data_IF_037654047420
#
_entry.id   IF_037654047420
#
_cell.length_a   1.000
_cell.length_b   1.000
_cell.length_c   1.000
_cell.angle_alpha   90.00
_cell.angle_beta   90.00
_cell.angle_gamma   90.00
#
_symmetry.space_group_name_H-M   'P 1'
#
loop_
_entity.id
_entity.type
_entity.pdbx_description
1 polymer ?
#
# COMPACT_ATOMS: atom_id res chain seq x y z
N UNK A 1 -17.70 2.50 11.06
CA UNK A 1 -17.04 2.98 9.85
C UNK A 1 -17.50 2.67 8.60
N UNK A 2 -17.98 3.94 7.83
CA UNK A 2 -18.36 3.12 6.28
C UNK A 2 -17.36 2.55 5.46
N UNK A 3 -17.57 1.65 4.99
CA UNK A 3 -16.96 0.60 4.04
C UNK A 3 -16.01 1.25 2.86
N UNK A 4 -14.63 0.89 2.74
CA UNK A 4 -13.46 1.78 1.75
C UNK A 4 -13.55 0.78 0.48
N UNK A 5 -13.03 1.50 -0.22
CA UNK A 5 -13.14 1.19 -1.15
C UNK A 5 -11.53 1.33 -1.74
N UNK A 6 -10.48 0.13 -1.68
CA UNK A 6 -9.33 -0.28 -1.81
C UNK A 6 -8.57 -0.04 -2.84
N UNK A 7 -7.62 0.79 -3.59
CA UNK A 7 -6.43 0.33 -4.82
C UNK A 7 -5.67 0.15 -4.40
N UNK A 8 -4.73 -0.49 -4.63
CA UNK A 8 -3.29 -0.64 -5.12
C UNK A 8 -2.54 -1.21 -6.47
N UNK A 9 -1.59 -0.58 -6.22
CA UNK A 9 -0.68 -1.02 -7.49
C UNK A 9 0.63 -1.53 -7.18
N UNK A 10 0.98 -2.95 -7.96
CA UNK A 10 2.39 -3.51 -7.82
C UNK A 10 3.14 -2.80 -8.72
N UNK A 11 3.80 -2.54 -8.27
CA UNK A 11 5.59 -1.82 -8.29
C UNK A 11 6.92 -2.67 -8.12
N UNK A 12 7.33 -3.01 -9.18
CA UNK A 12 8.37 -3.69 -8.99
C UNK A 12 9.86 -2.86 -8.51
N UNK A 13 10.48 -3.36 -7.60
CA UNK A 13 11.37 -2.99 -6.71
C UNK A 13 12.57 -2.60 -7.25
N UNK A 14 12.97 -2.06 -7.99
CA UNK A 14 14.11 -1.27 -8.82
C UNK A 14 15.18 -0.16 -7.96
N UNK A 15 14.36 0.73 -7.60
CA UNK A 15 14.93 1.87 -6.92
C UNK A 15 13.72 2.43 -5.70
N UNK A 16 13.73 1.17 -4.46
CA UNK A 16 12.84 1.04 -4.10
C UNK A 16 12.68 2.28 -2.82
N UNK A 17 14.12 2.94 -1.90
CA UNK A 17 14.06 4.12 -1.38
C UNK A 17 13.49 5.16 -1.96
N UNK A 18 13.61 5.18 -3.26
CA UNK A 18 13.12 6.62 -3.65
C UNK A 18 11.82 6.41 -4.00
N UNK A 19 10.88 5.21 -4.26
CA UNK A 19 9.84 4.98 -4.96
C UNK A 19 9.05 5.88 -3.59
N UNK A 20 9.34 4.66 -2.35
CA UNK A 20 8.77 4.98 -1.39
C UNK A 20 8.96 6.52 -0.55
N UNK A 21 10.01 7.10 -0.81
CA UNK A 21 10.43 8.14 -0.61
C UNK A 21 9.09 9.27 -1.02
N UNK A 22 8.91 9.14 -2.61
CA UNK A 22 7.58 10.10 -3.28
C UNK A 22 6.72 9.55 -2.98
N UNK A 23 6.47 8.44 -2.74
CA UNK A 23 4.52 8.15 -1.99
C UNK A 23 4.14 8.74 -0.97
N UNK A 24 4.75 8.73 -0.14
CA UNK A 24 5.24 9.05 1.15
C UNK A 24 4.75 10.62 1.31
N UNK A 25 5.79 11.64 0.52
CA UNK A 25 5.53 12.82 0.16
C UNK A 25 4.90 13.34 -0.63
N UNK A 26 3.77 12.38 -1.33
CA UNK A 26 2.78 12.94 -2.36
C UNK A 26 1.25 12.28 -1.64
N UNK A 27 1.62 11.54 -0.58
CA UNK A 27 0.07 10.99 -0.45
C UNK A 27 -0.29 10.84 1.40
N UNK A 28 1.46 10.79 2.26
CA UNK A 28 0.87 10.26 3.61
C UNK A 28 0.80 11.69 4.20
N UNK A 29 0.46 11.64 5.09
CA UNK A 29 0.22 12.80 6.58
C UNK A 29 1.44 12.83 7.21
N UNK A 30 2.67 13.20 6.78
CA UNK A 30 3.63 13.30 7.98
C UNK A 30 3.71 13.76 9.19
N UNK A 31 2.78 14.57 9.70
CA UNK A 31 2.33 15.11 10.86
C UNK A 31 1.91 14.33 11.65
N UNK A 32 0.81 13.55 11.12
CA UNK A 32 0.42 12.59 11.65
C UNK A 32 -0.32 11.35 11.19
N UNK A 33 0.69 10.87 11.27
CA UNK A 33 0.89 8.94 10.00
C UNK A 33 -0.20 7.81 10.72
N UNK A 34 -0.57 8.15 12.04
CA UNK A 34 -1.34 7.65 12.45
C UNK A 34 -0.63 5.86 13.14
N UNK A 35 0.17 5.67 12.38
CA UNK A 35 0.74 4.55 12.77
C UNK A 35 2.57 4.57 13.61
N UNK A 36 2.59 4.31 15.02
CA UNK A 36 3.98 4.93 15.82
C UNK A 36 5.03 4.40 15.34
N UNK A 37 5.17 3.25 13.95
CA UNK A 37 6.06 2.49 13.50
C UNK A 37 6.31 3.07 11.88
N UNK A 38 5.84 4.04 11.49
CA UNK A 38 5.86 5.15 10.33
C UNK A 38 7.67 5.80 10.12
N UNK A 39 8.20 5.76 11.34
CA UNK A 39 9.39 6.49 11.69
C UNK A 39 10.32 5.46 11.47
N UNK A 40 10.01 4.28 12.07
CA UNK A 40 11.24 2.67 11.74
C UNK A 40 10.95 2.64 10.40
N UNK A 41 10.19 2.18 9.99
CA UNK A 41 9.69 2.64 8.28
C UNK A 41 10.68 3.61 7.69
N UNK A 42 10.73 4.64 7.81
CA UNK A 42 11.41 5.72 6.81
C UNK A 42 12.58 5.72 7.02
N UNK A 43 13.04 5.14 8.58
CA UNK A 43 14.53 5.55 8.76
C UNK A 43 15.13 3.68 7.73
N UNK A 44 14.23 2.75 7.96
CA UNK A 44 14.88 1.57 7.49
C UNK A 44 14.88 1.41 5.64
N UNK A 45 13.44 1.99 5.16
CA UNK A 45 13.42 1.93 4.17
C UNK A 45 14.18 2.91 3.18
N UNK A 46 13.63 4.14 4.04
CA UNK A 46 14.07 5.39 2.61
C UNK A 46 15.25 6.23 2.86
N UNK A 47 15.37 6.17 4.23
CA UNK A 47 16.66 7.00 4.47
C UNK A 47 17.78 5.92 4.42
N UNK A 48 17.68 4.37 4.72
CA UNK A 48 18.77 3.41 4.70
C UNK A 48 19.81 3.70 6.07
N UNK A 49 19.21 3.72 6.98
CA UNK A 49 20.28 3.89 8.57
C UNK A 49 18.98 3.72 9.48
N UNK A 50 18.61 1.86 9.10
CA UNK A 50 18.06 1.65 10.34
C UNK A 50 18.28 1.60 12.12
N UNK A 51 17.54 2.10 12.90
CA UNK A 51 18.23 2.25 14.30
C UNK A 51 18.03 0.78 15.04
N UNK A 52 18.56 0.83 16.19
CA UNK A 52 18.19 -0.67 17.00
C UNK A 52 16.83 -0.56 17.59
N UNK A 53 16.41 -1.89 16.97
CA UNK A 53 14.60 -1.11 17.82
C UNK A 53 13.23 -1.47 15.61
N UNK A 54 14.85 -0.82 15.53
CA UNK A 54 13.56 -0.96 14.26
C UNK A 54 12.68 -2.45 13.44
N UNK A 55 13.75 -3.04 13.62
CA UNK A 55 13.64 -4.06 12.79
C UNK A 55 12.48 -5.23 13.27
N UNK A 56 12.82 -5.36 15.31
CA UNK A 56 11.48 -5.80 15.87
C UNK A 56 10.43 -5.37 15.95
N UNK A 57 10.19 -3.54 15.66
CA UNK A 57 8.89 -2.62 15.83
C UNK A 57 8.49 -3.58 14.28
N UNK A 58 8.89 -3.43 13.34
CA UNK A 58 8.67 -4.01 11.87
C UNK A 58 8.11 -4.97 11.80
N UNK A 59 8.87 -6.06 12.70
CA UNK A 59 7.99 -7.45 12.75
C UNK A 59 6.69 -7.64 12.94
N UNK A 60 6.42 -6.63 14.08
CA UNK A 60 4.93 -6.54 14.70
C UNK A 60 3.71 -6.11 13.36
N UNK A 61 4.38 -5.78 12.40
CA UNK A 61 3.18 -5.37 10.84
C UNK A 61 2.78 -6.82 10.03
N UNK A 62 3.92 -7.78 10.16
CA UNK A 62 3.63 -9.31 9.38
C UNK A 62 2.59 -10.25 9.89
N UNK A 63 1.58 -10.26 9.06
CA UNK A 63 0.43 -10.93 8.74
C UNK A 63 0.88 -12.34 9.41
N UNK A 64 1.85 -13.14 8.95
CA UNK A 64 1.92 -14.39 8.90
C UNK A 64 3.64 -14.34 9.59
N UNK A 65 4.17 -14.71 10.80
CA UNK A 65 5.26 -14.96 10.94
C UNK A 65 6.25 -15.54 10.33
N UNK A 66 6.12 -16.65 9.84
CA UNK A 66 6.85 -17.49 8.53
C UNK A 66 7.58 -16.88 7.70
N UNK A 67 6.83 -15.77 7.18
CA UNK A 67 6.44 -14.38 5.81
C UNK A 67 8.02 -13.58 6.21
N UNK A 68 8.95 -13.71 6.42
CA UNK A 68 10.44 -13.26 6.15
C UNK A 68 9.99 -11.64 5.47
N UNK A 69 10.39 -10.04 6.08
CA UNK A 69 10.56 -9.42 5.35
C UNK A 69 8.95 -9.28 4.86
N UNK A 70 7.75 -9.65 4.75
CA UNK A 70 6.61 -9.21 3.84
C UNK A 70 5.48 -8.39 5.34
N UNK A 71 4.95 -6.87 5.20
CA UNK A 71 4.63 -6.47 5.90
C UNK A 71 3.58 -5.60 4.97
N UNK A 72 2.58 -4.84 5.90
CA UNK A 72 1.80 -3.71 5.27
C UNK A 72 1.46 -2.29 6.61
N UNK A 73 2.06 -1.37 5.88
CA UNK A 73 2.03 -0.25 7.11
C UNK A 73 0.91 0.48 6.48
N UNK A 74 -0.28 0.91 7.02
CA UNK A 74 -1.36 1.37 7.04
C UNK A 74 -1.36 2.82 7.74
N UNK A 75 -1.64 3.70 6.87
CA UNK A 75 -1.25 5.46 7.18
C UNK A 75 -2.39 6.61 7.28
N UNK A 76 -2.36 7.21 8.07
CA UNK A 76 -3.54 8.31 7.43
C UNK A 76 -2.59 9.13 5.89
N UNK A 77 -3.84 9.32 4.89
CA UNK A 77 -3.35 10.06 3.76
C UNK A 77 -4.01 11.42 3.96
N UNK A 78 -3.08 12.08 3.09
CA UNK A 78 -3.29 13.82 3.39
C UNK A 78 -4.84 14.27 2.32
N UNK A 79 -5.54 13.15 1.61
CA UNK A 79 -6.65 13.66 0.78
C UNK A 79 -7.36 12.58 0.78
N UNK A 80 -6.91 10.83 1.23
CA UNK A 80 -7.62 9.80 0.94
C UNK A 80 -8.20 9.59 2.23
N UNK A 81 -8.67 8.27 2.08
CA UNK A 81 -8.89 7.80 3.51
C UNK A 81 -7.92 7.53 4.60
N UNK A 82 -7.15 6.63 3.50
CA UNK A 82 -6.21 6.02 3.95
C UNK A 82 -5.21 5.86 2.66
N UNK A 83 -3.55 5.77 3.07
CA UNK A 83 -2.36 5.39 2.22
C UNK A 83 -1.79 3.41 3.22
N UNK A 84 -1.59 2.99 2.07
CA UNK A 84 -0.94 1.62 2.45
C UNK A 84 0.29 1.94 1.78
N UNK A 85 1.43 1.18 2.59
CA UNK A 85 2.37 0.72 1.97
C UNK A 85 2.81 -0.62 2.63
N UNK A 86 2.85 -1.54 1.45
CA UNK A 86 3.14 -3.25 1.45
C UNK A 86 4.64 -3.45 0.97
N UNK A 87 5.37 -4.18 1.80
CA UNK A 87 6.50 -4.55 1.42
C UNK A 87 6.32 -6.11 1.26
N UNK A 88 6.55 -6.90 -0.13
CA UNK A 88 5.99 -8.62 -0.55
C UNK A 88 7.08 -8.77 -0.37
N UNK A 89 6.78 -10.42 -0.59
CA UNK A 89 7.29 -11.67 -0.40
C UNK A 89 8.44 -11.90 -1.32
N UNK A 90 8.64 -10.96 -2.17
CA UNK A 90 8.86 -10.96 -3.49
C UNK A 90 9.87 -10.61 -3.34
N UNK A 91 9.98 -9.32 -2.64
CA UNK A 91 11.13 -7.84 -2.37
C UNK A 91 10.38 -7.10 -3.82
N UNK A 92 9.18 -6.70 -4.41
CA UNK A 92 8.28 -5.97 -4.85
C UNK A 92 7.91 -4.95 -3.70
N UNK A 93 7.01 -3.75 -4.23
CA UNK A 93 6.27 -2.80 -3.12
C UNK A 93 5.05 -2.87 -3.44
N UNK A 94 3.97 -2.61 -2.87
CA UNK A 94 2.39 -2.69 -3.20
C UNK A 94 2.33 -1.50 -2.88
N UNK A 95 1.63 -0.45 -3.72
CA UNK A 95 1.00 0.97 -3.06
C UNK A 95 0.30 1.22 -3.10
N UNK A 96 -0.73 1.44 -1.85
CA UNK A 96 -2.76 1.62 -1.73
C UNK A 96 -3.01 2.77 -1.65
N UNK A 97 -4.07 3.37 -1.97
CA UNK A 97 -4.86 4.25 -1.67
C UNK A 97 -6.48 3.87 -1.05
N UNK A 98 -6.78 4.44 0.05
CA UNK A 98 -8.34 4.12 0.63
C UNK A 98 -9.19 5.41 0.10
N UNK A 99 -10.29 4.73 -0.58
CA UNK A 99 -11.49 5.89 -0.85
C UNK A 99 -12.69 5.66 0.03
N UNK A 100 -13.34 6.55 0.57
CA UNK A 100 -14.06 6.22 1.49
C UNK A 100 -15.22 5.83 0.18
N UNK A 101 -16.04 4.51 1.15
CA UNK A 101 -17.12 4.44 -0.23
C UNK A 101 -18.63 4.52 0.69
N UNK A 102 -18.95 5.72 1.36
CA UNK A 102 -20.26 5.94 2.12
C UNK A 102 -21.41 5.13 1.14
N UNK A 103 -22.19 4.45 1.63
CA UNK A 103 -23.69 3.95 0.74
C UNK A 103 -23.13 2.75 -0.17
N UNK A 104 -21.87 2.38 -0.69
CA UNK A 104 -21.23 1.71 -1.88
C UNK A 104 -21.75 2.61 -3.31
N UNK A 105 -21.69 3.46 -2.91
CA UNK A 105 -21.63 4.41 -4.19
C UNK A 105 -21.16 3.73 -5.64
N UNK A 106 -22.18 3.94 -6.72
CA UNK A 106 -21.48 3.05 -7.80
C UNK A 106 -20.51 4.07 -8.43
N UNK A 107 -20.26 5.45 -7.94
CA UNK A 107 -19.22 6.26 -8.49
C UNK A 107 -17.90 6.53 -7.97
N UNK A 108 -18.17 5.57 -6.93
CA UNK A 108 -16.60 5.54 -6.23
C UNK A 108 -15.68 4.69 -6.89
N UNK A 109 -16.38 3.18 -7.85
CA UNK A 109 -15.73 2.52 -8.30
C UNK A 109 -14.80 3.33 -9.95
N UNK A 110 -15.63 4.25 -10.01
CA UNK A 110 -15.19 4.73 -11.47
C UNK A 110 -14.63 5.80 -10.83
N UNK A 111 -14.12 6.67 -9.21
CA UNK A 111 -13.13 7.35 -8.94
C UNK A 111 -12.19 6.23 -8.69
N UNK A 112 -12.33 5.11 -8.10
CA UNK A 112 -11.21 4.25 -7.45
C UNK A 112 -10.14 3.67 -8.55
N UNK A 113 -11.20 3.26 -10.09
CA UNK A 113 -10.76 2.76 -10.97
C UNK A 113 -9.83 4.37 -11.93
N UNK A 114 -9.98 5.42 -11.75
CA UNK A 114 -9.01 6.60 -11.71
C UNK A 114 -8.18 7.06 -11.09
N UNK A 115 -8.16 6.80 -9.78
CA UNK A 115 -6.83 6.77 -8.70
C UNK A 115 -6.05 5.42 -8.81
N UNK A 116 -6.62 4.63 -9.33
CA UNK A 116 -5.69 3.47 -9.67
C UNK A 116 -4.72 3.25 -11.02
N UNK A 117 -5.56 3.77 -11.89
CA UNK A 117 -4.66 4.07 -13.19
C UNK A 117 -3.78 5.12 -12.74
N UNK A 118 -3.82 6.52 -12.04
CA UNK A 118 -2.79 7.35 -11.90
C UNK A 118 -1.84 6.72 -10.85
N UNK A 119 -2.46 6.36 -9.92
CA UNK A 119 -1.16 5.56 -9.29
C UNK A 119 0.01 4.74 -10.13
N UNK A 120 -0.22 3.71 -10.79
CA UNK A 120 0.24 3.26 -11.47
C UNK A 120 0.79 3.74 -12.71
N UNK A 121 0.36 4.64 -13.26
CA UNK A 121 0.81 5.55 -14.18
C UNK A 121 2.00 6.55 -13.10
N UNK A 122 2.15 7.12 -12.10
CA UNK A 122 2.88 7.74 -11.16
C UNK A 122 4.10 6.68 -10.74
N UNK A 123 3.89 5.88 -10.47
CA UNK A 123 5.55 4.57 -9.51
C UNK A 123 5.04 3.99 -10.97
N UNK A 124 5.07 3.82 -11.99
CA UNK A 124 5.25 2.42 -13.18
C UNK A 124 4.96 1.38 -12.75
N UNK A 125 3.71 1.39 -11.85
CA UNK A 125 3.08 -0.46 -11.77
C UNK A 125 2.97 -0.90 -13.03
N UNK A 126 3.39 -2.21 -12.58
CA UNK A 126 2.86 -3.31 -14.13
C UNK A 126 1.70 -3.82 -13.71
N UNK A 127 0.66 -3.64 -12.28
CA UNK A 127 -0.25 -4.25 -12.82
C UNK A 127 -1.11 -3.61 -11.23
N UNK A 128 -2.32 -3.84 -11.37
CA UNK A 128 -3.54 -2.45 -10.41
C UNK A 128 -4.28 -4.12 -10.27
N UNK A 129 -5.19 -3.42 -9.08
CA UNK A 129 -6.34 -3.94 -8.33
C UNK A 129 -6.85 -3.21 -7.37
N UNK A 130 -8.44 -3.65 -7.42
CA UNK A 130 -8.89 -2.77 -6.22
C UNK A 130 -10.32 -3.16 -6.24
N UNK A 131 -10.93 -2.99 -4.63
CA UNK A 131 -12.04 -3.93 -4.50
C UNK A 131 -12.53 -3.38 -3.12
N UNK A 132 -13.98 -3.69 -2.62
CA UNK A 132 -14.41 -3.17 -1.39
C UNK A 132 -13.88 -3.40 -0.36
N UNK A 133 -13.05 -3.16 0.80
CA UNK A 133 -12.87 -3.84 2.38
C UNK A 133 -11.44 -4.93 1.40
N UNK A 134 -10.55 -4.64 0.52
CA UNK A 134 -10.07 -5.41 -0.08
C UNK A 134 -8.16 -5.10 0.91
N UNK A 135 -7.56 -6.24 0.97
CA UNK A 135 -6.44 -6.18 2.49
C UNK A 135 -5.44 -6.12 1.48
N UNK A 136 -4.61 -5.06 1.61
CA UNK A 136 -3.25 -5.16 1.02
C UNK A 136 -2.54 -6.91 0.46
N UNK A 137 -2.40 -6.90 -0.25
CA UNK A 137 -1.27 -7.94 -1.32
C UNK A 137 -0.35 -8.08 -0.62
N UNK A 138 0.35 -9.26 0.04
CA UNK A 138 1.68 -8.87 0.49
C UNK A 138 2.59 -10.38 -0.15
N UNK A 139 2.14 -10.63 -0.78
CA UNK A 139 2.43 -11.70 -1.87
C UNK A 139 2.02 -11.69 -3.65
N UNK A 140 2.56 -12.52 -4.40
CA UNK A 140 1.79 -12.71 -5.53
C UNK A 140 0.64 -13.31 -5.85
N UNK A 141 0.87 -14.34 -4.74
CA UNK A 141 -0.36 -15.32 -4.41
C UNK A 141 -1.93 -14.56 -3.80
N UNK A 142 -1.21 -13.98 -3.16
CA UNK A 142 -2.50 -13.29 -2.82
C UNK A 142 -3.01 -12.48 -3.83
N UNK A 143 -2.09 -11.70 -4.57
CA UNK A 143 -2.62 -11.19 -5.73
C UNK A 143 -3.17 -11.79 -6.45
N UNK A 144 -3.30 -12.64 -6.60
CA UNK A 144 -4.02 -13.45 -7.79
C UNK A 144 -5.23 -14.08 -7.34
N UNK A 145 -5.14 -14.04 -6.01
CA UNK A 145 -6.58 -13.99 -5.32
C UNK A 145 -7.47 -13.12 -6.13
N UNK A 146 -9.10 -13.50 -6.77
CA UNK A 146 -9.72 -12.85 -6.87
C UNK A 146 -10.87 -12.80 -5.98
N UNK A 147 -11.32 -13.28 -5.27
CA UNK A 147 -12.23 -13.50 -4.14
C UNK A 147 -12.86 -12.39 -3.75
N UNK A 148 -12.33 -11.06 -3.48
CA UNK A 148 -12.81 -9.82 -3.07
C UNK A 148 -12.08 -8.82 -3.97
N UNK A 149 -11.76 -9.07 -5.33
CA UNK A 149 -11.61 -7.94 -6.54
C UNK A 149 -12.32 -7.78 -7.46
N UNK A 150 -12.44 -6.44 -7.46
CA UNK A 150 -13.69 -5.82 -8.45
C UNK A 150 -12.71 -5.27 -9.54
N UNK A 151 -11.98 -4.21 -9.63
CA UNK A 151 -10.76 -4.10 -10.42
C UNK A 151 -9.53 -4.39 -10.92
N UNK A 152 -9.36 -5.18 -12.15
CA UNK A 152 -8.21 -5.42 -12.25
C UNK A 152 -7.71 -4.42 -13.21
N UNK A 153 -6.20 -3.84 -13.63
CA UNK A 153 -5.36 -3.18 -14.39
C UNK A 153 -4.49 -3.76 -14.78
N UNK A 154 -3.54 -3.97 -15.78
CA UNK A 154 -2.02 -4.83 -16.05
C UNK A 154 -1.79 -5.73 -16.05
N UNK A 155 -0.71 -6.47 -15.50
CA UNK A 155 -0.42 -7.80 -15.34
C UNK A 155 0.91 -7.94 -14.81
N UNK A 156 1.29 -8.64 -14.15
CA UNK A 156 2.62 -8.83 -13.35
C UNK A 156 3.79 -9.81 -14.42
#
# INVERSE_FOLDING_TARGET
>A
MPPCFDVFAWIRAGDRPAILARFVERYVDRSDPGDPRFEAFLRTFVAETPSPGDAEALADLRRDADADGAFSLYLRAKRFYGAIVTLTQEGDIVLGLSLDDPLNDPDTERQASTVLARLMAEFDGSAGMGGVELPPPQSLREWADDGQVMLRAGSI
#
